data_IF_247263790405
#
_entry.id   IF_247263790405
#
_cell.length_a   1.000
_cell.length_b   1.000
_cell.length_c   1.000
_cell.angle_alpha   90.00
_cell.angle_beta   90.00
_cell.angle_gamma   90.00
#
_symmetry.space_group_name_H-M   'P 1'
#
loop_
_entity.id
_entity.type
_entity.pdbx_description
1 polymer ?
#
# COMPACT_ATOMS: atom_id res chain seq x y z
N UNK A 1 -18.00 -4.29 5.43
CA UNK A 1 -18.62 -4.24 6.97
C UNK A 1 -18.67 -5.01 7.71
N UNK A 2 -18.11 -4.51 9.24
CA UNK A 2 -17.64 -5.53 10.27
C UNK A 2 -19.60 -6.13 10.60
N UNK A 3 -19.36 -7.56 10.80
CA UNK A 3 -20.60 -7.84 11.42
C UNK A 3 -20.05 -8.13 13.25
N UNK A 4 -20.79 -7.07 13.99
CA UNK A 4 -20.03 -7.32 15.57
C UNK A 4 -21.09 -8.00 16.63
N UNK A 5 -20.83 -8.99 16.99
CA UNK A 5 -21.77 -9.72 18.27
C UNK A 5 -21.38 -9.78 19.42
N UNK A 6 -21.61 -9.51 20.66
CA UNK A 6 -21.52 -8.82 22.12
C UNK A 6 -22.15 -10.23 22.46
N UNK A 7 -21.72 -10.59 23.60
CA UNK A 7 -22.55 -11.70 24.47
C UNK A 7 -22.16 -10.99 25.84
N UNK A 8 -22.83 -11.59 27.02
CA UNK A 8 -22.18 -11.53 28.26
C UNK A 8 -21.30 -12.39 28.94
N UNK A 9 -20.42 -11.97 29.53
CA UNK A 9 -19.54 -13.05 29.99
C UNK A 9 -20.02 -14.19 31.31
N UNK A 10 -19.65 -15.24 31.19
CA UNK A 10 -20.10 -16.21 31.89
C UNK A 10 -21.08 -16.95 32.46
N UNK A 11 -22.02 -17.02 33.25
CA UNK A 11 -23.05 -18.24 33.44
C UNK A 11 -24.39 -17.11 32.70
N UNK A 12 -24.51 -15.87 32.41
CA UNK A 12 -25.41 -14.86 31.78
C UNK A 12 -25.65 -15.31 30.50
N UNK A 13 -24.47 -15.97 29.27
CA UNK A 13 -25.18 -16.86 28.34
C UNK A 13 -24.62 -18.20 28.37
N UNK A 14 -25.62 -18.98 27.90
CA UNK A 14 -25.72 -20.15 27.94
C UNK A 14 -24.58 -20.74 26.99
N UNK A 15 -23.45 -21.88 27.32
CA UNK A 15 -22.44 -22.41 26.81
C UNK A 15 -22.62 -22.94 25.55
N UNK A 16 -23.85 -23.46 25.01
CA UNK A 16 -24.47 -23.70 23.58
C UNK A 16 -24.49 -22.74 23.02
N UNK A 17 -24.93 -21.53 23.63
CA UNK A 17 -25.34 -20.23 22.49
C UNK A 17 -23.84 -19.37 22.53
N UNK A 18 -23.05 -19.69 23.33
CA UNK A 18 -21.49 -19.27 23.42
C UNK A 18 -20.82 -19.87 22.12
N UNK A 19 -20.71 -21.31 22.53
CA UNK A 19 -19.77 -22.29 21.33
C UNK A 19 -20.64 -22.11 19.71
N UNK A 20 -22.50 -21.98 19.53
CA UNK A 20 -22.86 -21.46 18.29
C UNK A 20 -22.00 -20.20 17.82
N UNK A 21 -22.03 -18.92 18.89
CA UNK A 21 -21.47 -17.90 17.91
C UNK A 21 -19.67 -18.01 17.90
N UNK A 22 -18.85 -19.11 18.28
CA UNK A 22 -17.54 -18.91 18.64
C UNK A 22 -17.44 -19.90 16.93
N UNK A 23 -18.60 -20.94 16.61
CA UNK A 23 -18.50 -21.76 15.93
C UNK A 23 -19.00 -20.74 14.10
N UNK A 24 -19.73 -19.50 14.48
CA UNK A 24 -19.77 -19.05 13.38
C UNK A 24 -18.44 -17.77 13.31
N UNK A 25 -17.44 -17.76 14.17
CA UNK A 25 -17.09 -16.81 13.50
C UNK A 25 -15.81 -17.56 13.11
N UNK A 26 -15.34 -18.98 13.60
CA UNK A 26 -14.63 -19.80 12.99
C UNK A 26 -14.79 -20.45 11.92
N UNK A 27 -16.50 -20.25 11.59
CA UNK A 27 -16.73 -21.10 10.24
C UNK A 27 -16.91 -20.18 8.59
N UNK A 28 -16.20 -19.16 9.34
CA UNK A 28 -16.12 -18.13 8.00
C UNK A 28 -15.46 -18.60 6.98
N UNK A 29 -15.79 -18.37 5.73
CA UNK A 29 -14.72 -19.03 4.58
C UNK A 29 -13.51 -17.60 4.42
N UNK A 30 -12.78 -17.75 5.26
CA UNK A 30 -11.63 -16.58 4.87
C UNK A 30 -10.12 -17.16 5.55
N UNK A 31 -9.30 -17.09 4.26
CA UNK A 31 -7.89 -17.24 4.31
C UNK A 31 -7.55 -16.51 5.93
N UNK A 32 -7.82 -15.53 6.59
CA UNK A 32 -7.47 -14.57 7.23
C UNK A 32 -7.75 -15.46 8.85
N UNK A 33 -7.02 -15.41 10.04
CA UNK A 33 -6.68 -15.84 10.73
C UNK A 33 -7.87 -15.36 11.72
N UNK A 34 -7.42 -16.80 12.89
CA UNK A 34 -8.57 -16.75 13.70
C UNK A 34 -7.96 -15.81 14.84
N UNK A 35 -8.51 -14.85 15.06
CA UNK A 35 -7.85 -14.24 16.48
C UNK A 35 -8.63 -14.47 17.91
N UNK A 36 -7.87 -14.52 19.07
CA UNK A 36 -8.61 -15.23 19.86
C UNK A 36 -8.05 -14.23 21.26
N UNK A 37 -8.39 -12.62 21.89
CA UNK A 37 -7.68 -12.17 22.48
C UNK A 37 -8.57 -11.84 23.89
N UNK A 38 -7.64 -12.04 24.86
CA UNK A 38 -8.47 -11.88 26.21
C UNK A 38 -7.59 -10.94 27.07
N UNK A 39 -8.40 -9.98 27.57
CA UNK A 39 -7.95 -8.42 28.35
C UNK A 39 -8.76 -8.63 29.55
N UNK A 40 -8.43 -8.93 30.71
CA UNK A 40 -9.01 -8.74 32.26
C UNK A 40 -10.20 -9.46 31.81
N UNK A 41 -11.34 -8.53 31.49
CA UNK A 41 -12.79 -9.15 31.91
C UNK A 41 -13.37 -9.32 30.42
N UNK A 42 -12.46 -8.94 29.50
CA UNK A 42 -12.74 -9.12 28.28
C UNK A 42 -12.47 -10.58 27.17
N UNK A 43 -13.03 -10.83 26.38
CA UNK A 43 -12.62 -11.95 25.18
C UNK A 43 -13.37 -11.21 23.88
N UNK A 44 -12.23 -11.03 23.49
CA UNK A 44 -12.59 -10.65 21.80
C UNK A 44 -12.39 -11.67 20.67
N UNK A 45 -12.97 -12.25 20.42
CA UNK A 45 -12.44 -13.42 19.15
C UNK A 45 -13.00 -12.59 17.86
N UNK A 46 -11.91 -12.84 16.73
CA UNK A 46 -11.98 -12.25 15.62
C UNK A 46 -11.40 -12.69 13.96
N UNK A 47 -12.15 -12.90 12.98
CA UNK A 47 -11.70 -13.30 11.59
C UNK A 47 -12.47 -12.55 10.45
N UNK A 48 -11.90 -11.97 9.82
CA UNK A 48 -12.49 -11.16 9.00
C UNK A 48 -13.23 -10.04 8.88
N UNK A 49 -14.92 -10.57 8.74
CA UNK A 49 -15.82 -9.28 9.11
C UNK A 49 -16.59 -9.88 9.97
N UNK A 50 -16.15 -11.03 10.83
CA UNK A 50 -16.72 -11.34 12.06
C UNK A 50 -16.02 -10.90 13.06
N UNK A 51 -16.74 -10.55 14.01
CA UNK A 51 -15.91 -10.41 15.37
C UNK A 51 -17.24 -10.52 16.85
N UNK A 52 -16.39 -11.09 17.54
CA UNK A 52 -17.56 -12.04 18.91
C UNK A 52 -16.27 -11.19 20.39
N UNK A 53 -17.36 -10.46 21.06
CA UNK A 53 -17.41 -9.98 22.57
C UNK A 53 -18.09 -10.93 23.33
N UNK A 54 -17.33 -11.22 24.17
CA UNK A 54 -17.69 -11.34 25.81
C UNK A 54 -17.14 -10.52 26.26
N UNK A 55 -17.89 -9.45 26.60
CA UNK A 55 -17.24 -8.39 27.61
C UNK A 55 -18.91 -7.71 28.20
N UNK A 56 -18.82 -7.58 29.49
CA UNK A 56 -19.36 -6.14 30.25
C UNK A 56 -20.23 -5.82 29.56
N UNK A 57 -21.56 -4.92 29.45
CA UNK A 57 -22.23 -3.98 29.00
C UNK A 57 -21.11 -2.65 28.74
N UNK A 58 -20.47 -2.33 30.18
CA UNK A 58 -19.76 -1.35 30.07
C UNK A 58 -18.71 -1.22 29.15
N UNK A 59 -18.27 -2.11 28.44
CA UNK A 59 -17.00 -2.45 27.19
C UNK A 59 -17.46 -2.70 26.65
N UNK A 60 -18.43 -2.89 26.01
CA UNK A 60 -18.99 -2.79 24.76
C UNK A 60 -18.33 -2.01 23.51
N UNK A 61 -18.67 -0.62 23.95
CA UNK A 61 -17.88 0.74 22.90
C UNK A 61 -16.40 0.19 22.43
N UNK A 62 -15.93 -0.41 23.88
CA UNK A 62 -14.60 -0.36 23.71
C UNK A 62 -14.09 -1.42 22.88
N UNK A 63 -14.66 -2.18 23.08
CA UNK A 63 -14.88 -3.64 22.05
C UNK A 63 -14.82 -3.36 20.16
N UNK A 64 -16.18 -3.06 20.55
CA UNK A 64 -16.68 -2.74 19.31
C UNK A 64 -15.64 -1.77 18.66
N UNK A 65 -15.05 -0.27 18.86
CA UNK A 65 -14.13 0.46 18.72
C UNK A 65 -13.11 -0.09 17.94
N UNK A 66 -12.09 -1.46 19.35
CA UNK A 66 -11.48 -1.77 18.54
C UNK A 66 -11.30 -2.81 17.65
N UNK A 67 -12.49 -3.57 17.46
CA UNK A 67 -12.41 -4.79 16.19
C UNK A 67 -12.86 -3.56 15.53
N UNK A 68 -13.18 -2.56 15.25
CA UNK A 68 -13.46 -1.68 13.54
C UNK A 68 -12.50 -1.24 13.41
N UNK A 69 -11.82 -0.64 13.93
CA UNK A 69 -10.28 -0.12 13.87
C UNK A 69 -9.19 -0.96 13.12
N UNK A 70 -9.54 -2.05 13.96
CA UNK A 70 -8.42 -3.32 13.49
C UNK A 70 -8.83 -4.08 11.98
N UNK A 71 -10.07 -4.44 11.99
CA UNK A 71 -10.68 -4.58 10.95
C UNK A 71 -10.63 -3.79 9.57
N UNK A 72 -10.22 -2.04 10.09
CA UNK A 72 -10.03 -1.84 8.73
C UNK A 72 -8.61 -1.56 8.36
N UNK A 73 -8.39 -1.52 10.00
CA UNK A 73 -5.80 -1.23 9.54
C UNK A 73 -5.63 -2.75 8.74
N UNK A 74 -6.72 -3.92 9.37
CA UNK A 74 -6.08 -4.99 8.46
C UNK A 74 -6.50 -5.24 6.97
N UNK A 75 -7.69 -5.01 7.05
CA UNK A 75 -8.12 -5.37 5.31
C UNK A 75 -7.26 -4.04 4.54
N UNK A 76 -7.31 -2.84 4.76
CA UNK A 76 -6.34 -1.82 4.11
C UNK A 76 -4.96 -2.67 3.95
N UNK A 77 -4.36 -3.02 5.29
CA UNK A 77 -2.93 -3.34 4.56
C UNK A 77 -2.95 -4.77 3.96
N UNK A 78 -3.69 -5.96 3.88
CA UNK A 78 -4.09 -7.40 3.16
C UNK A 78 -4.54 -6.73 1.65
N UNK A 79 -5.17 -5.64 1.61
CA UNK A 79 -5.49 -5.15 0.02
C UNK A 79 -4.32 -4.90 -0.71
N UNK A 80 -3.68 -3.78 0.10
CA UNK A 80 -2.27 -3.80 -0.50
C UNK A 80 -1.44 -4.40 -0.90
N UNK A 81 -0.68 -5.44 0.51
CA UNK A 81 -0.38 -6.61 0.06
C UNK A 81 -0.34 -7.65 -1.42
N UNK A 82 -2.14 -7.72 -1.74
CA UNK A 82 -2.21 -8.43 -2.84
C UNK A 82 -2.00 -7.65 -3.80
N UNK A 83 -1.97 -6.25 -3.40
CA UNK A 83 -1.76 -5.28 -4.98
C UNK A 83 -0.10 -5.27 -4.79
N UNK A 84 0.52 -5.45 -4.45
CA UNK A 84 2.01 -5.91 -4.56
C UNK A 84 2.15 -6.67 -4.79
N UNK A 85 1.73 -7.93 -4.87
CA UNK A 85 1.80 -9.07 -5.12
C UNK A 85 1.44 -9.20 -6.71
N UNK A 86 0.34 -8.49 -7.01
CA UNK A 86 -0.47 -8.30 -8.30
C UNK A 86 0.93 -7.85 -9.09
N UNK A 87 1.73 -6.68 -8.75
CA UNK A 87 2.39 -5.48 -9.72
C UNK A 87 3.94 -6.53 -9.94
N UNK A 88 4.44 -7.41 -9.07
CA UNK A 88 5.67 -7.97 -8.98
C UNK A 88 5.95 -8.92 -10.62
N UNK A 89 4.81 -8.85 -11.62
CA UNK A 89 5.42 -9.32 -12.35
C UNK A 89 5.92 -8.52 -13.57
N UNK A 90 4.67 -7.06 -13.27
CA UNK A 90 5.20 -5.93 -14.32
C UNK A 90 6.54 -5.60 -13.39
N UNK A 91 6.80 -5.25 -12.23
CA UNK A 91 7.89 -4.99 -11.72
C UNK A 91 9.32 -5.55 -12.34
N UNK A 92 9.26 -7.22 -12.57
CA UNK A 92 10.38 -7.71 -12.77
C UNK A 92 10.55 -7.61 -14.25
N UNK A 93 9.36 -7.48 -15.33
CA UNK A 93 9.34 -7.56 -16.56
C UNK A 93 10.00 -5.65 -16.61
N UNK A 94 10.00 -4.58 -16.25
CA UNK A 94 9.97 -2.82 -16.01
C UNK A 94 11.23 -2.72 -15.74
N UNK A 95 12.20 -3.89 -14.96
CA UNK A 95 13.50 -3.78 -14.72
C UNK A 95 14.59 -3.28 -16.23
N UNK A 96 14.21 -4.00 -17.31
CA UNK A 96 14.71 -3.18 -18.58
C UNK A 96 14.68 -1.98 -19.14
N UNK A 97 13.56 -1.16 -18.57
CA UNK A 97 13.37 0.09 -18.66
C UNK A 97 14.61 1.49 -17.46
N UNK A 98 15.22 0.25 -16.81
CA UNK A 98 16.33 1.04 -15.69
C UNK A 98 17.68 1.13 -16.59
N UNK A 99 17.91 0.23 -17.68
CA UNK A 99 19.18 -0.04 -18.16
C UNK A 99 19.45 0.77 -19.61
N UNK A 100 18.39 0.11 -20.43
CA UNK A 100 18.40 0.65 -21.65
C UNK A 100 16.87 0.47 -22.44
N UNK A 101 17.07 2.22 -22.52
CA UNK A 101 15.65 2.62 -23.07
C UNK A 101 15.72 2.81 -24.26
N UNK A 102 14.79 1.78 -25.12
CA UNK A 102 14.63 2.05 -26.79
C UNK A 102 14.19 3.57 -27.10
N UNK A 103 13.60 3.96 -28.00
CA UNK A 103 12.90 4.94 -28.53
C UNK A 103 11.64 4.84 -28.57
N UNK A 104 11.21 3.53 -29.05
CA UNK A 104 9.77 2.75 -28.64
C UNK A 104 9.12 2.77 -26.91
N UNK A 105 10.31 2.85 -26.13
CA UNK A 105 9.65 3.16 -24.69
C UNK A 105 9.18 4.26 -23.88
N UNK A 106 9.78 5.21 -25.17
CA UNK A 106 8.83 6.36 -24.53
C UNK A 106 7.47 6.67 -24.50
N UNK A 107 6.71 5.56 -25.37
CA UNK A 107 5.65 5.20 -25.55
C UNK A 107 4.75 4.74 -23.73
N UNK A 108 5.84 4.32 -23.32
CA UNK A 108 5.72 3.37 -21.73
C UNK A 108 5.30 4.72 -20.72
N UNK A 109 5.95 6.01 -20.74
CA UNK A 109 6.31 7.08 -19.95
C UNK A 109 5.23 7.54 -18.87
N UNK A 110 3.45 7.00 -19.76
CA UNK A 110 2.44 7.54 -19.10
C UNK A 110 1.77 6.14 -18.00
N UNK A 111 2.91 5.12 -18.68
CA UNK A 111 2.32 4.06 -17.85
C UNK A 111 3.19 4.21 -16.59
N UNK A 112 4.50 4.45 -16.73
CA UNK A 112 5.54 4.46 -15.70
C UNK A 112 5.53 5.63 -14.57
N UNK A 113 4.59 6.82 -15.47
CA UNK A 113 4.32 7.39 -14.03
C UNK A 113 3.02 7.36 -13.58
N UNK A 114 2.46 6.68 -13.90
CA UNK A 114 1.04 6.10 -13.03
C UNK A 114 1.80 4.64 -12.04
N UNK A 115 2.36 3.94 -12.59
CA UNK A 115 3.27 3.21 -11.39
C UNK A 115 4.09 4.16 -10.21
N UNK A 116 4.79 5.27 -10.71
CA UNK A 116 5.34 5.36 -9.52
C UNK A 116 4.27 6.85 -8.59
N UNK A 117 3.41 7.21 -9.26
CA UNK A 117 2.23 7.29 -8.17
C UNK A 117 1.47 6.28 -7.63
N UNK A 118 1.21 5.34 -8.08
CA UNK A 118 0.46 4.11 -7.53
C UNK A 118 1.73 3.95 -5.96
N UNK A 119 2.68 3.52 -6.21
CA UNK A 119 4.09 3.39 -5.13
C UNK A 119 4.07 4.45 -3.93
N UNK A 120 3.98 5.37 -4.38
CA UNK A 120 4.11 6.56 -3.79
C UNK A 120 2.61 6.88 -2.62
N UNK A 121 1.35 6.25 -3.12
CA UNK A 121 0.30 6.73 -2.65
C UNK A 121 -0.01 5.28 -1.58
N UNK A 122 0.95 4.40 -2.10
CA UNK A 122 1.05 2.89 -1.46
C UNK A 122 1.79 3.21 0.18
N UNK A 123 3.07 3.98 -0.16
CA UNK A 123 3.86 4.29 0.87
C UNK A 123 3.48 5.29 2.10
N UNK A 124 2.02 6.25 1.57
CA UNK A 124 1.74 7.09 1.96
C UNK A 124 0.71 5.88 2.80
N UNK A 125 0.10 5.25 2.52
CA UNK A 125 -0.75 4.43 3.35
C UNK A 125 -0.25 3.52 3.89
N UNK A 126 0.91 2.84 4.22
CA UNK A 126 1.63 2.41 4.92
C UNK A 126 2.31 3.05 5.76
N UNK A 127 2.99 4.38 5.76
CA UNK A 127 3.27 5.01 6.98
C UNK A 127 1.68 5.28 7.65
N UNK A 128 0.89 5.85 7.10
CA UNK A 128 -0.43 6.31 7.89
C UNK A 128 -0.24 4.88 9.19
N UNK A 129 -0.36 3.33 8.38
CA UNK A 129 -1.17 2.31 8.89
C UNK A 129 0.75 2.51 10.31
N UNK A 130 1.22 2.60 9.96
CA UNK A 130 2.47 1.99 11.07
C UNK A 130 2.51 3.92 11.85
N UNK A 131 2.07 4.40 11.52
CA UNK A 131 1.85 5.46 12.91
C UNK A 131 0.86 5.22 13.61
N UNK A 132 -0.51 4.77 12.78
CA UNK A 132 -1.42 3.63 13.79
C UNK A 132 -1.12 3.06 14.69
N UNK A 133 -0.68 2.27 14.36
CA UNK A 133 0.69 0.92 14.72
C UNK A 133 1.21 1.51 16.26
N UNK A 134 2.19 2.12 16.09
CA UNK A 134 3.20 3.04 16.85
C UNK A 134 2.40 4.24 17.68
N UNK A 135 1.40 5.37 17.13
CA UNK A 135 0.93 6.24 18.22
C UNK A 135 -0.18 5.55 18.01
N UNK A 136 -0.77 4.71 18.74
CA UNK A 136 -2.01 4.28 19.42
C UNK A 136 -2.93 5.57 19.10
N UNK A 137 -4.11 5.23 17.98
CA UNK A 137 -4.86 6.33 17.76
C UNK A 137 -5.13 7.25 19.15
N UNK A 138 -5.28 8.66 18.54
CA UNK A 138 -5.68 9.44 20.19
C UNK A 138 -6.93 9.40 20.47
N UNK A 139 -8.02 8.93 19.24
CA UNK A 139 -9.23 8.70 19.88
C UNK A 139 -9.66 8.06 20.28
N UNK A 140 -9.01 6.53 20.83
CA UNK A 140 -9.22 5.69 21.20
C UNK A 140 -9.23 5.98 22.33
N UNK A 141 -10.20 5.27 22.94
CA UNK A 141 -10.41 4.87 24.92
C UNK A 141 -8.90 4.16 25.07
N UNK A 142 -8.18 4.33 26.30
CA UNK A 142 -7.15 3.31 27.32
C UNK A 142 -7.19 1.90 26.38
N UNK A 143 -8.58 0.96 26.97
CA UNK A 143 -8.96 0.42 27.31
C UNK A 143 -9.38 -0.76 25.71
N UNK A 144 -9.72 -0.18 24.38
CA UNK A 144 -9.63 0.14 23.33
C UNK A 144 -8.78 -0.29 22.21
N UNK A 145 -7.57 0.70 22.82
CA UNK A 145 -5.94 0.81 22.36
C UNK A 145 -5.48 -0.26 22.63
N UNK A 146 -5.81 -0.92 24.10
CA UNK A 146 -4.83 -2.09 24.43
C UNK A 146 -5.37 -3.46 23.40
N UNK A 147 -6.90 -3.51 23.95
CA UNK A 147 -7.29 -4.44 22.43
C UNK A 147 -6.86 -4.59 21.20
N UNK A 148 -7.07 -3.62 20.13
CA UNK A 148 -6.50 -2.80 19.17
C UNK A 148 -4.92 -3.96 19.16
N UNK A 149 -4.29 -3.34 20.08
CA UNK A 149 -2.50 -3.54 20.03
C UNK A 149 -2.52 -5.18 20.47
N UNK A 150 -3.38 -6.14 21.07
CA UNK A 150 -3.35 -7.04 21.41
C UNK A 150 -3.70 -8.25 19.88
N UNK A 151 -4.81 -7.52 19.09
CA UNK A 151 -5.31 -7.79 18.04
C UNK A 151 -4.06 -7.82 17.41
N UNK A 152 -3.15 -6.58 17.14
CA UNK A 152 -1.90 -6.37 16.10
C UNK A 152 -1.22 -6.82 16.62
N UNK A 153 -0.66 -7.31 17.50
CA UNK A 153 0.52 -8.06 17.89
C UNK A 153 0.12 -9.75 17.77
N UNK A 154 -1.20 -10.35 17.74
CA UNK A 154 -1.33 -11.65 17.17
C UNK A 154 -1.83 -11.77 15.68
N UNK A 155 -1.69 -10.98 14.72
CA UNK A 155 -2.02 -10.79 13.88
C UNK A 155 -0.38 -10.41 13.09
N UNK A 156 0.88 -10.59 13.70
CA UNK A 156 1.58 -10.26 13.60
C UNK A 156 2.19 -8.45 12.16
N UNK A 157 0.81 -7.60 12.93
CA UNK A 157 0.46 -6.74 11.74
C UNK A 157 1.64 -6.21 11.80
N UNK A 158 2.46 -5.48 12.93
CA UNK A 158 3.79 -4.48 12.15
C UNK A 158 5.58 -5.19 11.50
N UNK A 159 5.40 -6.54 11.80
CA UNK A 159 5.74 -7.36 10.68
C UNK A 159 5.48 -7.01 9.27
N UNK A 160 4.43 -7.46 8.84
CA UNK A 160 3.72 -6.99 7.96
C UNK A 160 3.70 -5.97 7.31
N UNK A 161 3.29 -4.58 8.23
CA UNK A 161 3.62 -3.64 7.54
C UNK A 161 5.47 -3.47 6.91
N UNK A 162 5.87 -3.55 7.49
CA UNK A 162 7.45 -3.64 7.68
C UNK A 162 8.00 -4.38 5.83
N UNK A 163 7.56 -5.72 6.04
CA UNK A 163 7.71 -6.32 4.51
C UNK A 163 6.87 -5.66 3.66
N UNK A 164 5.37 -5.38 3.24
CA UNK A 164 5.35 -4.42 2.64
C UNK A 164 5.83 -3.03 2.45
N UNK A 165 6.34 -2.06 3.50
CA UNK A 165 7.20 -1.06 3.21
C UNK A 165 8.58 -1.31 2.46
N UNK A 166 9.27 -2.55 2.47
CA UNK A 166 10.46 -2.85 1.73
C UNK A 166 10.22 -3.17 0.47
N UNK A 167 9.37 -3.55 0.40
CA UNK A 167 8.43 -4.11 -1.18
C UNK A 167 7.98 -2.84 -2.12
N UNK A 168 7.52 -2.40 -1.20
CA UNK A 168 6.95 -0.95 -2.00
C UNK A 168 8.58 -0.01 -2.28
N UNK A 169 9.27 -0.24 -1.56
CA UNK A 169 10.63 0.63 -1.39
C UNK A 169 11.14 0.54 -2.86
N UNK A 170 10.94 -1.13 -3.13
CA UNK A 170 11.70 -1.77 -4.47
C UNK A 170 10.88 -1.22 -5.67
N UNK A 171 9.50 -0.98 -5.60
CA UNK A 171 8.64 -0.35 -6.72
C UNK A 171 8.97 1.23 -6.84
N UNK A 172 9.32 2.11 -5.56
CA UNK A 172 9.74 3.49 -5.98
C UNK A 172 11.09 3.47 -6.55
N UNK A 173 12.11 2.95 -6.03
CA UNK A 173 13.53 2.80 -6.70
C UNK A 173 13.25 2.70 -8.21
N UNK A 174 12.45 1.69 -8.27
CA UNK A 174 12.33 0.99 -9.88
C UNK A 174 11.71 2.06 -11.18
N UNK A 175 10.93 2.43 -10.70
CA UNK A 175 10.01 3.43 -10.94
C UNK A 175 10.59 5.01 -11.35
N UNK A 176 11.73 5.19 -10.03
CA UNK A 176 12.19 6.36 -10.09
C UNK A 176 13.09 6.35 -11.40
N UNK A 177 13.97 5.04 -11.44
CA UNK A 177 15.29 5.01 -11.94
C UNK A 177 14.55 5.05 -12.97
N UNK A 178 13.38 4.33 -13.57
CA UNK A 178 12.91 4.17 -15.05
C UNK A 178 12.04 5.80 -15.39
N UNK A 179 11.70 5.87 -14.74
CA UNK A 179 11.42 7.44 -14.92
C UNK A 179 12.52 8.65 -15.52
N UNK A 180 13.13 8.86 -14.55
CA UNK A 180 14.55 9.45 -14.77
C UNK A 180 15.14 9.53 -16.24
N UNK A 181 15.30 7.82 -16.06
CA UNK A 181 16.05 7.26 -17.20
C UNK A 181 15.59 7.85 -18.61
N UNK A 182 13.92 7.36 -18.74
CA UNK A 182 13.01 8.27 -19.89
C UNK A 182 12.94 9.36 -20.50
N UNK A 183 12.92 10.30 -18.82
CA UNK A 183 13.38 11.36 -19.26
C UNK A 183 14.70 12.33 -19.77
N UNK A 184 15.49 11.37 -19.24
CA UNK A 184 16.93 12.05 -19.76
C UNK A 184 17.10 11.57 -21.05
N UNK A 185 16.40 10.32 -21.94
CA UNK A 185 16.16 9.95 -23.24
C UNK A 185 15.66 11.21 -24.11
N UNK A 186 14.42 11.32 -23.82
CA UNK A 186 13.59 12.36 -24.36
C UNK A 186 14.59 13.95 -24.18
N UNK A 187 14.73 14.06 -23.54
CA UNK A 187 15.87 15.49 -23.22
C UNK A 187 17.19 15.52 -24.27
N UNK A 188 17.71 14.08 -24.18
CA UNK A 188 19.24 13.87 -25.18
C UNK A 188 17.82 13.91 -26.91
N UNK A 189 17.05 13.43 -26.62
CA UNK A 189 16.17 13.84 -28.23
C UNK A 189 16.06 14.96 -28.65
N UNK A 190 16.17 15.85 -27.72
CA UNK A 190 15.53 17.18 -27.75
C UNK A 190 16.31 18.31 -28.15
N UNK A 191 17.88 17.58 -27.45
CA UNK A 191 19.17 18.42 -27.73
C UNK A 191 19.25 17.86 -28.73
N UNK A 192 19.40 16.64 -29.49
CA UNK A 192 19.70 16.53 -30.77
C UNK A 192 19.37 17.02 -31.56
N UNK A 193 17.82 17.71 -31.30
CA UNK A 193 17.37 17.68 -32.56
C UNK A 193 17.62 19.55 -32.59
N UNK A 194 17.33 20.24 -31.65
CA UNK A 194 18.31 21.32 -31.78
C UNK A 194 19.49 21.85 -32.12
N UNK A 195 20.39 20.59 -31.59
CA UNK A 195 21.88 20.71 -32.30
C UNK A 195 22.31 20.65 -33.73
N UNK A 196 21.18 20.13 -34.20
CA UNK A 196 21.06 19.33 -35.86
C UNK A 196 20.35 20.79 -36.59
N UNK A 197 19.11 21.36 -35.81
CA UNK A 197 19.13 22.46 -36.38
C UNK A 197 20.00 24.10 -35.94
N UNK A 198 20.77 24.05 -35.16
CA UNK A 198 21.77 25.23 -35.07
C UNK A 198 22.75 24.55 -36.29
N UNK A 199 23.26 23.75 -36.64
CA UNK A 199 24.43 23.07 -37.36
C UNK A 199 23.95 23.21 -38.78
N UNK A 200 22.45 23.04 -39.33
CA UNK A 200 21.75 23.38 -40.27
C UNK A 200 21.60 24.71 -40.66
N UNK A 201 21.63 25.95 -39.60
CA UNK A 201 21.34 27.12 -40.04
C UNK A 201 23.01 28.05 -39.78
N UNK A 202 23.87 27.20 -39.56
CA UNK A 202 25.16 27.49 -39.43
C UNK A 202 25.61 27.24 -40.61
N UNK A 203 25.07 26.40 -41.87
CA UNK A 203 25.30 25.76 -42.98
C UNK A 203 24.79 26.96 -44.44
N UNK A 204 23.81 26.80 -43.76
CA UNK A 204 22.68 28.03 -44.63
C UNK A 204 23.44 29.23 -44.65
N UNK A 205 24.30 29.96 -43.65
CA UNK A 205 24.75 30.86 -43.79
C UNK A 205 26.21 30.83 -44.55
N UNK A 206 26.79 30.25 -44.42
CA UNK A 206 27.95 29.16 -44.81
C UNK A 206 27.84 29.64 -46.46
N UNK A 207 26.42 28.72 -46.76
CA UNK A 207 26.37 28.44 -47.89
C UNK A 207 25.94 29.91 -48.73
N UNK A 208 25.43 30.68 -47.87
CA UNK A 208 24.89 32.32 -48.43
C UNK A 208 26.46 33.03 -48.54
N UNK A 209 27.35 33.09 -47.55
CA UNK A 209 28.74 33.69 -47.83
C UNK A 209 29.42 32.86 -49.05
N UNK A 210 29.44 31.94 -48.90
CA UNK A 210 30.37 31.31 -50.42
C UNK A 210 29.83 31.84 -51.48
N UNK A 211 27.84 31.84 -51.77
CA UNK A 211 27.44 32.56 -53.01
C UNK A 211 28.08 33.84 -53.39
N UNK A 212 28.06 34.77 -52.21
CA UNK A 212 28.09 36.14 -52.44
C UNK A 212 29.81 36.75 -52.70
N UNK A 213 30.90 35.24 -52.28
CA UNK A 213 31.95 35.23 -52.52
C UNK A 213 32.18 35.34 -54.15
N UNK A 214 31.58 34.06 -54.56
CA UNK A 214 31.37 33.96 -56.13
C UNK A 214 30.81 34.84 -56.78
N UNK A 215 29.65 35.45 -56.56
CA UNK A 215 29.46 36.52 -57.16
C UNK A 215 29.91 38.12 -57.18
N UNK A 216 31.36 38.20 -56.74
CA UNK A 216 31.75 39.10 -56.29
C UNK A 216 33.25 38.90 -57.10
#
# INVERSE_FOLDING_TARGET
MLTFVHLLPGIETPFDVQKKFEAWVAECDSAEPYLDVVSRNVRLVWRDRRCLAFAPAQSVDDCLAAAAAFSHTYSALSSEEARLEEAWPAMMADVALTHDVPRAALREQSRVNNMTRRFQSARILVTRIDMALQRREPTLLPAAKRLFSDLALQSDLASRVRLLDDGIEVGEDLYERANDRLIEYRNFLTELWVEIAILCAILAEFAVLLVDLFER
#
